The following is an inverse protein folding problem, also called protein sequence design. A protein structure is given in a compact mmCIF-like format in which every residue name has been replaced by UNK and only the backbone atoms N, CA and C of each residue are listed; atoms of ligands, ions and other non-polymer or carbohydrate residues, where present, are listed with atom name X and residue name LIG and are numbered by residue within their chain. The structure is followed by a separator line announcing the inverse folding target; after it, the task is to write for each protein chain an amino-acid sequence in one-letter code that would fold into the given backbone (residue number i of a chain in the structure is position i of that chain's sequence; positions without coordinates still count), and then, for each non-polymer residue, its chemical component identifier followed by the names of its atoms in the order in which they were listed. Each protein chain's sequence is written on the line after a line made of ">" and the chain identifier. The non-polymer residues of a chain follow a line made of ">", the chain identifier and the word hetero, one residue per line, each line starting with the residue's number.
data_IF_521069604270
#
_entry.id   IF_521069604270
#
_cell.length_a   1.000
_cell.length_b   1.000
_cell.length_c   1.000
_cell.angle_alpha   90.00
_cell.angle_beta   90.00
_cell.angle_gamma   90.00
#
_symmetry.space_group_name_H-M   'P 1'
#
loop_
_entity.id
_entity.type
_entity.pdbx_description
1 polymer ?
#
# COMPACT_ATOMS: atom_id res chain seq x y z
N UNK A 1 -3.69 26.59 13.46
CA UNK A 1 -2.56 26.42 11.64
C UNK A 1 -4.04 25.35 11.31
N UNK A 2 -4.42 25.94 10.08
CA UNK A 2 -5.50 25.69 9.64
C UNK A 2 -5.02 24.16 9.00
N UNK A 3 -5.92 23.11 8.94
CA UNK A 3 -5.43 21.49 8.22
C UNK A 3 -4.79 21.19 7.03
N UNK A 4 -4.95 22.24 6.45
CA UNK A 4 -3.97 22.68 4.78
C UNK A 4 -2.76 22.77 5.02
N UNK A 5 -2.77 23.76 5.96
CA UNK A 5 -1.03 24.01 6.46
C UNK A 5 -0.71 22.69 7.09
N UNK A 6 -0.79 22.53 7.91
CA UNK A 6 -0.39 21.08 8.69
C UNK A 6 -0.13 19.82 7.73
N UNK A 7 -0.86 19.48 6.48
CA UNK A 7 -0.92 18.81 5.62
C UNK A 7 0.84 19.02 4.55
N UNK A 8 0.68 20.27 4.32
CA UNK A 8 1.86 20.88 3.76
C UNK A 8 2.84 20.55 4.57
N UNK A 9 2.97 21.50 5.67
CA UNK A 9 4.29 20.75 6.85
C UNK A 9 4.43 19.47 7.15
N UNK A 10 3.43 19.02 6.89
CA UNK A 10 3.88 16.95 6.95
C UNK A 10 4.71 16.84 5.33
N UNK A 11 4.18 17.60 4.67
CA UNK A 11 4.99 16.79 3.41
C UNK A 11 6.41 17.72 3.13
N UNK A 12 7.18 18.31 4.12
CA UNK A 12 7.61 19.28 4.31
C UNK A 12 7.76 20.09 3.59
N UNK A 13 7.01 20.91 3.20
CA UNK A 13 6.47 22.16 2.44
C UNK A 13 5.97 23.51 3.27
N UNK A 14 6.27 24.48 2.97
CA UNK A 14 5.80 25.97 3.25
C UNK A 14 4.50 26.19 2.91
N UNK A 15 4.41 26.33 1.52
CA UNK A 15 3.07 26.81 0.79
C UNK A 15 2.45 26.27 0.46
N UNK A 16 1.36 26.63 -0.77
CA UNK A 16 0.64 26.09 -1.90
C UNK A 16 1.58 26.19 -3.40
N UNK A 17 2.27 27.05 -3.30
CA UNK A 17 2.87 27.75 -4.16
C UNK A 17 4.38 26.63 -4.43
N UNK A 18 5.15 25.97 -3.56
CA UNK A 18 5.70 24.54 -3.36
C UNK A 18 5.41 23.48 -4.03
N UNK A 19 4.06 23.27 -3.60
CA UNK A 19 3.13 22.18 -3.71
C UNK A 19 2.57 22.27 -5.86
N UNK A 20 2.90 23.10 -6.00
CA UNK A 20 1.98 23.35 -7.42
C UNK A 20 3.07 23.41 -7.88
N UNK A 21 4.23 23.78 -7.77
CA UNK A 21 5.31 23.63 -8.76
C UNK A 21 6.02 22.32 -8.89
N UNK A 22 5.67 21.48 -8.11
CA UNK A 22 5.76 19.56 -8.19
C UNK A 22 4.89 18.88 -9.10
N UNK A 23 3.56 19.58 -9.29
CA UNK A 23 2.75 18.60 -9.86
C UNK A 23 2.54 19.03 -11.37
N UNK A 24 1.81 17.97 -11.96
CA UNK A 24 2.10 18.14 -13.83
C UNK A 24 1.01 19.53 -14.37
N UNK A 25 1.23 20.13 -14.42
CA UNK A 25 0.43 21.24 -14.71
C UNK A 25 0.71 21.41 -16.44
N UNK A 26 1.46 20.49 -17.03
CA UNK A 26 1.96 20.62 -18.40
C UNK A 26 0.44 20.97 -19.13
N UNK A 27 0.62 20.78 -20.78
CA UNK A 27 -0.65 20.89 -21.46
C UNK A 27 -1.28 19.85 -21.85
N UNK A 28 -2.61 19.28 -21.00
CA UNK A 28 -3.53 18.10 -21.05
C UNK A 28 -3.79 18.15 -22.25
N UNK A 29 -4.40 18.67 -23.07
CA UNK A 29 -4.69 18.86 -24.33
C UNK A 29 -3.73 18.07 -25.20
N UNK A 30 -2.72 18.54 -25.19
CA UNK A 30 -1.86 17.70 -26.34
C UNK A 30 -1.49 16.25 -26.25
N UNK A 31 -1.66 16.07 -24.78
CA UNK A 31 -1.51 14.89 -24.36
C UNK A 31 -2.54 13.67 -24.35
N UNK A 32 -3.55 14.42 -24.02
CA UNK A 32 -4.55 13.45 -24.22
C UNK A 32 -4.62 13.21 -26.22
N UNK A 33 -4.25 14.63 -26.79
CA UNK A 33 -4.56 13.88 -28.20
C UNK A 33 -3.38 13.03 -29.05
N UNK A 34 -2.80 12.93 -28.29
CA UNK A 34 -1.69 11.93 -28.70
C UNK A 34 -2.62 10.43 -28.56
N UNK A 35 -3.05 9.98 -27.67
CA UNK A 35 -4.07 9.24 -27.03
C UNK A 35 -5.09 9.00 -27.79
N UNK A 36 -5.57 9.99 -28.13
CA UNK A 36 -7.01 10.48 -28.85
C UNK A 36 -7.26 11.48 -29.14
N UNK A 37 -7.15 11.79 -30.73
CA UNK A 37 -7.15 12.96 -31.47
C UNK A 37 -8.10 13.79 -31.48
N UNK A 38 -8.97 13.37 -31.57
CA UNK A 38 -10.52 14.31 -31.84
C UNK A 38 -10.93 14.70 -30.32
N UNK A 39 -10.21 14.43 -29.31
CA UNK A 39 -10.33 15.24 -28.59
C UNK A 39 -10.58 16.97 -27.80
N UNK A 40 -11.65 17.51 -27.83
CA UNK A 40 -11.67 18.56 -27.28
C UNK A 40 -11.73 19.36 -25.77
N UNK A 41 -10.75 19.94 -25.51
CA UNK A 41 -11.39 20.83 -23.94
C UNK A 41 -10.86 21.90 -24.19
N UNK A 42 -11.72 22.52 -23.49
CA UNK A 42 -11.34 24.02 -23.46
C UNK A 42 -12.21 24.42 -21.63
N UNK A 43 -10.68 24.97 -21.37
CA UNK A 43 -10.77 25.44 -19.78
C UNK A 43 -9.62 26.41 -19.97
N UNK A 44 -9.83 27.57 -19.25
CA UNK A 44 -8.70 28.57 -19.22
C UNK A 44 -8.78 29.37 -18.07
N UNK A 45 -9.85 28.52 -16.96
CA UNK A 45 -9.42 29.21 -15.73
C UNK A 45 -8.10 29.03 -15.30
N UNK A 46 -7.77 30.13 -14.11
CA UNK A 46 -6.58 29.90 -13.42
C UNK A 46 -6.51 28.71 -12.70
N UNK A 47 -5.19 28.35 -12.53
CA UNK A 47 -5.16 26.98 -11.19
C UNK A 47 -5.73 27.46 -9.86
N UNK A 48 -6.85 26.36 -9.53
CA UNK A 48 -7.15 27.34 -7.83
C UNK A 48 -7.03 25.96 -7.10
N UNK A 49 -6.18 25.52 -5.89
CA UNK A 49 -6.00 24.16 -4.97
C UNK A 49 -6.85 24.62 -3.53
N UNK A 50 -8.06 23.63 -3.75
CA UNK A 50 -8.48 23.33 -2.57
C UNK A 50 -8.87 21.97 -1.70
N UNK A 51 -8.34 22.54 -0.26
CA UNK A 51 -8.35 20.75 0.60
C UNK A 51 -9.53 20.43 0.71
N UNK A 52 -10.16 19.21 0.24
CA UNK A 52 -11.56 18.54 0.70
C UNK A 52 -10.85 17.11 1.83
N UNK A 53 -12.03 17.61 2.37
CA UNK A 53 -12.53 17.23 3.99
C UNK A 53 -11.95 15.41 4.01
N UNK A 54 -12.04 14.94 2.84
CA UNK A 54 -11.64 13.44 2.24
C UNK A 54 -10.24 13.38 2.13
N UNK A 55 -9.32 14.20 2.34
CA UNK A 55 -7.61 13.95 2.76
C UNK A 55 -6.80 14.15 1.67
N UNK A 56 -7.54 15.18 0.66
CA UNK A 56 -6.64 15.46 -0.68
C UNK A 56 -6.96 16.48 -1.36
N UNK A 57 -5.96 17.32 -2.18
CA UNK A 57 -6.08 18.64 -3.10
C UNK A 57 -7.11 18.37 -3.94
N UNK A 58 -7.74 19.23 -4.22
CA UNK A 58 -8.98 19.32 -5.63
C UNK A 58 -8.15 20.60 -6.05
N UNK A 59 -7.77 20.19 -7.65
CA UNK A 59 -7.01 21.64 -8.31
C UNK A 59 -8.35 21.41 -9.35
N UNK A 60 -8.55 22.82 -9.46
CA UNK A 60 -9.32 23.79 -10.55
C UNK A 60 -8.82 24.16 -11.62
N UNK A 61 -9.54 24.72 -13.11
CA UNK A 61 -8.55 25.34 -13.43
C UNK A 61 -7.50 24.63 -14.40
N UNK A 62 -6.76 25.51 -15.35
CA UNK A 62 -5.80 24.77 -16.77
C UNK A 62 -4.98 25.63 -17.07
N UNK A 63 -5.23 27.13 -16.65
CA UNK A 63 -4.13 28.11 -17.21
C UNK A 63 -3.08 27.71 -16.64
N UNK A 64 -1.87 27.46 -17.09
CA UNK A 64 -0.72 27.14 -16.49
C UNK A 64 0.38 28.32 -17.42
N UNK A 65 0.07 29.42 -17.74
CA UNK A 65 1.19 30.72 -17.99
C UNK A 65 1.89 30.84 -16.81
N UNK A 66 1.14 30.50 -15.33
CA UNK A 66 2.33 30.81 -14.40
C UNK A 66 3.41 30.21 -14.07
N UNK A 67 3.33 29.04 -14.63
CA UNK A 67 4.39 27.48 -13.63
C UNK A 67 5.46 27.29 -14.79
N UNK A 68 6.52 27.69 -14.07
CA UNK A 68 8.07 27.32 -14.49
C UNK A 68 8.01 25.58 -14.94
N UNK A 69 8.96 25.80 -15.73
CA UNK A 69 9.48 24.05 -16.35
C UNK A 69 9.67 23.57 -14.54
N UNK A 70 9.17 22.40 -14.81
CA UNK A 70 8.80 21.80 -12.97
C UNK A 70 9.92 20.89 -13.08
N UNK A 71 11.13 21.16 -11.74
CA UNK A 71 11.76 20.18 -11.55
C UNK A 71 11.83 19.06 -10.75
N UNK A 72 10.58 18.74 -10.46
CA UNK A 72 9.92 17.51 -10.02
C UNK A 72 9.52 16.10 -10.46
N UNK A 73 10.77 15.16 -9.94
CA UNK A 73 10.65 14.14 -10.16
C UNK A 73 9.26 13.60 -9.85
N UNK A 74 8.71 13.05 -11.18
CA UNK A 74 6.97 11.95 -10.83
C UNK A 74 8.00 11.01 -11.88
N UNK A 75 7.37 9.54 -11.10
CA UNK A 75 6.84 8.02 -11.94
C UNK A 75 5.59 7.56 -11.94
N UNK A 76 5.41 7.52 -12.95
CA UNK A 76 3.76 7.13 -13.29
C UNK A 76 3.19 6.86 -14.57
N UNK A 77 1.72 7.12 -14.70
CA UNK A 77 1.59 6.13 -15.94
C UNK A 77 0.23 7.28 -16.70
N UNK A 78 0.36 7.29 -18.00
CA UNK A 78 -1.01 7.76 -18.83
C UNK A 78 -1.18 6.88 -19.57
N UNK A 79 -2.53 7.22 -19.89
CA UNK A 79 -3.16 6.26 -21.05
C UNK A 79 -4.70 6.58 -20.90
N UNK A 80 -5.16 5.74 -21.67
CA UNK A 80 -6.95 5.18 -21.62
C UNK A 80 -7.34 4.18 -21.20
N UNK A 81 -8.07 4.14 -20.69
CA UNK A 81 -8.76 2.70 -20.08
C UNK A 81 -9.82 2.34 -20.93
N UNK A 82 -9.49 1.77 -21.45
CA UNK A 82 -10.66 1.25 -23.11
C UNK A 82 -11.57 0.81 -22.30
N UNK A 83 -12.99 0.61 -22.75
CA UNK A 83 -14.29 0.06 -22.40
C UNK A 83 -14.67 -0.86 -23.78
N UNK A 84 -14.73 -1.58 -23.98
CA UNK A 84 -15.28 -3.02 -22.78
C UNK A 84 -13.36 -3.72 -21.93
N UNK A 85 -13.77 -3.96 -20.77
CA UNK A 85 -12.15 -4.88 -20.16
C UNK A 85 -12.22 -5.64 -20.91
N UNK A 86 -11.18 -5.99 -20.69
CA UNK A 86 -10.84 -7.49 -21.39
C UNK A 86 -10.51 -8.90 -20.25
N UNK A 87 -10.36 -10.18 -20.72
CA UNK A 87 -10.76 -11.07 -19.55
C UNK A 87 -9.06 -11.27 -19.46
N UNK A 88 -9.06 -11.10 -18.08
CA UNK A 88 -7.79 -10.95 -17.52
C UNK A 88 -7.82 -11.58 -15.52
N UNK A 89 -7.53 -12.70 -15.41
CA UNK A 89 -7.17 -12.79 -13.80
C UNK A 89 -6.29 -12.72 -13.28
N UNK A 90 -6.05 -11.82 -11.90
CA UNK A 90 -5.01 -11.24 -11.39
C UNK A 90 -5.30 -12.57 -9.80
N UNK A 91 -4.17 -13.28 -9.75
CA UNK A 91 -3.93 -14.17 -8.57
C UNK A 91 -3.60 -12.95 -7.45
N UNK A 92 -3.00 -13.32 -6.08
CA UNK A 92 -2.47 -12.48 -5.20
C UNK A 92 -1.35 -11.13 -5.69
N UNK A 93 -1.37 -10.08 -5.15
CA UNK A 93 -0.27 -9.80 -4.61
C UNK A 93 1.07 -10.26 -3.85
N UNK A 94 2.40 -10.22 -4.48
CA UNK A 94 3.52 -11.02 -3.57
C UNK A 94 4.28 -10.26 -3.88
N UNK A 95 4.51 -8.91 -4.44
CA UNK A 95 5.39 -8.24 -4.26
C UNK A 95 5.37 -7.35 -3.61
N UNK A 96 6.32 -6.30 -2.67
CA UNK A 96 6.28 -5.23 -2.14
C UNK A 96 7.52 -4.64 -2.73
N UNK A 97 7.39 -3.04 -2.27
CA UNK A 97 8.49 -2.02 -3.01
C UNK A 97 9.56 -2.29 -1.73
N UNK A 98 10.54 -1.23 -2.65
CA UNK A 98 11.74 -1.57 -1.88
C UNK A 98 12.37 -0.87 -0.73
N UNK A 99 11.46 0.15 -0.39
CA UNK A 99 11.66 1.02 0.74
C UNK A 99 10.30 0.49 1.81
N UNK A 100 9.21 -0.82 1.59
CA UNK A 100 8.41 -1.58 2.45
C UNK A 100 9.13 -1.59 3.84
N UNK A 101 8.28 -0.69 5.31
CA UNK A 101 8.70 -0.87 6.72
C UNK A 101 9.02 -2.33 6.83
N UNK A 102 10.11 -2.87 7.03
CA UNK A 102 10.24 -4.47 7.63
C UNK A 102 9.04 -4.25 9.09
N UNK A 103 9.26 -3.20 9.85
CA UNK A 103 8.71 -3.43 11.33
C UNK A 103 7.57 -2.43 10.78
N UNK A 104 6.23 -3.09 10.48
CA UNK A 104 5.39 -2.00 10.12
C UNK A 104 4.25 -2.05 11.39
N UNK A 105 3.62 -0.47 11.57
CA UNK A 105 2.86 -0.44 12.84
C UNK A 105 1.62 -0.32 12.68
N UNK A 106 0.71 -1.60 13.93
CA UNK A 106 -0.60 -1.50 13.61
C UNK A 106 -1.55 0.12 14.00
N UNK A 107 -2.22 0.15 13.42
CA UNK A 107 -3.26 1.32 13.47
C UNK A 107 -4.36 1.20 14.38
N UNK A 108 -4.65 2.36 15.00
CA UNK A 108 -5.99 1.94 15.35
C UNK A 108 -6.50 0.96 16.43
N UNK A 109 -7.41 0.18 16.08
CA UNK A 109 -7.59 -0.91 17.46
C UNK A 109 -8.31 -1.96 15.68
N UNK A 110 -7.88 -1.35 14.54
CA UNK A 110 -8.35 -2.57 13.91
C UNK A 110 -7.29 -3.59 13.24
N UNK A 111 -7.29 -4.64 12.03
CA UNK A 111 -6.23 -5.25 11.72
C UNK A 111 -5.47 -3.86 10.31
N UNK A 112 -5.52 -2.70 10.67
CA UNK A 112 -5.18 -1.85 9.64
C UNK A 112 -3.84 -1.31 9.99
N UNK A 113 -2.84 -1.08 9.32
CA UNK A 113 -1.30 -0.78 9.76
C UNK A 113 -0.88 0.88 8.80
N UNK A 114 -0.55 1.17 9.41
CA UNK A 114 0.13 2.57 9.08
C UNK A 114 0.45 2.66 7.49
N UNK A 115 1.32 1.46 6.84
CA UNK A 115 1.94 1.36 5.50
C UNK A 115 1.14 0.32 4.87
N UNK A 116 0.82 0.44 3.36
CA UNK A 116 0.46 -0.26 2.32
C UNK A 116 0.94 -0.28 1.35
N UNK A 117 0.98 -1.47 0.43
CA UNK A 117 1.69 -1.42 -0.59
C UNK A 117 1.12 -0.46 -2.08
N UNK A 118 1.23 0.23 -1.95
CA UNK A 118 0.57 1.53 -2.92
C UNK A 118 0.65 1.29 -4.33
N UNK A 119 0.13 1.45 -5.26
CA UNK A 119 0.01 0.95 -6.38
C UNK A 119 -0.04 2.18 -7.13
N UNK A 120 0.55 2.72 -7.65
CA UNK A 120 0.91 3.93 -8.43
C UNK A 120 -0.47 3.92 -9.69
N UNK A 121 0.07 2.90 -10.80
CA UNK A 121 -1.64 2.79 -11.21
C UNK A 121 -2.24 1.39 -10.33
N UNK A 122 -3.39 1.76 -10.20
CA UNK A 122 -4.63 0.81 -9.91
C UNK A 122 -4.51 -0.82 -9.92
N UNK A 123 -4.25 -1.49 -9.51
CA UNK A 123 -4.33 -3.47 -10.28
C UNK A 123 -5.61 -3.22 -10.75
N UNK A 124 -6.89 -2.57 -10.33
CA UNK A 124 -8.17 -3.05 -10.34
C UNK A 124 -8.29 -2.38 -11.78
N UNK A 125 -7.51 -1.44 -12.39
CA UNK A 125 -7.50 -1.10 -13.88
C UNK A 125 -6.74 -1.41 -14.93
N UNK A 126 -5.77 -2.90 -14.94
CA UNK A 126 -4.76 -3.40 -14.78
C UNK A 126 -5.69 -4.19 -16.63
N UNK A 127 -7.37 -4.57 -16.29
CA UNK A 127 -8.50 -5.23 -17.09
C UNK A 127 -8.41 -4.39 -18.12
N UNK A 128 -8.37 -2.99 -18.15
CA UNK A 128 -8.56 -2.28 -19.01
C UNK A 128 -7.33 -1.65 -20.22
N UNK A 129 -6.41 -2.06 -20.01
CA UNK A 129 -5.17 -1.49 -20.45
C UNK A 129 -3.83 -2.69 -21.09
N UNK A 130 -4.32 -4.28 -20.38
CA UNK A 130 -3.77 -5.23 -20.89
C UNK A 130 -3.23 -5.36 -22.22
N UNK A 131 -2.02 -5.56 -22.73
CA UNK A 131 -1.30 -5.82 -23.94
C UNK A 131 -1.54 -4.39 -24.54
N UNK A 132 -1.31 -2.97 -24.11
CA UNK A 132 -0.71 -2.21 -24.62
C UNK A 132 0.32 -2.10 -24.80
N UNK A 133 0.77 -1.22 -25.73
CA UNK A 133 2.28 -1.08 -25.81
C UNK A 133 2.22 0.33 -24.48
N UNK A 134 3.48 -0.24 -24.03
CA UNK A 134 3.88 1.38 -22.72
C UNK A 134 5.40 2.10 -23.95
N UNK A 135 4.57 3.38 -23.75
CA UNK A 135 5.29 4.73 -24.01
C UNK A 135 6.59 4.94 -23.22
N UNK A 136 7.32 5.75 -23.46
CA UNK A 136 8.50 6.21 -22.99
C UNK A 136 7.93 7.75 -22.60
N UNK A 137 8.83 8.60 -21.59
CA UNK A 137 8.02 9.80 -21.73
C UNK A 137 8.29 10.87 -22.71
N UNK A 138 8.85 10.28 -24.25
CA UNK A 138 8.76 11.14 -24.97
C UNK A 138 7.67 10.54 -25.96
N UNK A 139 6.72 9.92 -25.48
CA UNK A 139 5.25 9.38 -26.07
C UNK A 139 6.51 8.29 -27.33
N UNK A 140 7.03 7.72 -27.13
CA UNK A 140 7.52 6.71 -28.66
C UNK A 140 7.58 4.93 -27.72
N UNK A 141 7.33 4.56 -28.52
CA UNK A 141 6.85 2.98 -28.48
C UNK A 141 8.38 2.13 -28.20
N UNK A 142 8.04 1.72 -26.57
CA UNK A 142 8.85 0.62 -26.40
C UNK A 142 8.26 -0.83 -26.79
N UNK A 143 9.32 -1.42 -26.48
CA UNK A 143 9.34 -2.97 -27.10
C UNK A 143 8.12 -3.93 -25.77
N UNK A 144 7.87 -3.01 -25.22
CA UNK A 144 7.29 -4.26 -23.54
C UNK A 144 6.00 -3.58 -23.48
N UNK A 145 5.07 -4.46 -23.52
CA UNK A 145 3.60 -4.48 -23.36
C UNK A 145 3.18 -4.32 -21.73
N UNK A 146 1.83 -3.71 -21.94
CA UNK A 146 1.72 -3.50 -20.14
C UNK A 146 1.00 -5.14 -19.55
N UNK A 147 1.45 -5.45 -18.67
CA UNK A 147 1.16 -6.76 -18.32
C UNK A 147 1.53 -6.99 -16.76
N UNK A 148 1.25 -8.52 -16.00
CA UNK A 148 1.07 -8.25 -14.81
C UNK A 148 2.26 -7.95 -14.02
N UNK A 149 3.86 -8.15 -15.25
CA UNK A 149 4.89 -7.49 -14.55
C UNK A 149 4.99 -6.22 -14.11
N UNK A 150 4.12 -5.55 -15.22
CA UNK A 150 3.89 -3.80 -15.24
C UNK A 150 3.28 -3.28 -13.82
N UNK A 151 2.24 -4.16 -14.33
CA UNK A 151 1.45 -3.60 -12.75
C UNK A 151 1.88 -3.98 -11.48
N UNK A 152 2.34 -5.39 -10.95
CA UNK A 152 3.25 -5.44 -10.07
C UNK A 152 4.76 -5.04 -9.84
N UNK A 153 5.26 -4.65 -10.87
CA UNK A 153 6.62 -3.92 -10.39
C UNK A 153 6.57 -3.22 -9.44
N UNK A 154 7.85 -3.57 -8.57
CA UNK A 154 8.42 -2.86 -7.37
C UNK A 154 9.36 -1.80 -7.84
N UNK A 155 9.91 -1.59 -9.06
CA UNK A 155 11.05 -0.15 -9.30
C UNK A 155 9.85 0.69 -10.00
N UNK A 156 8.86 0.50 -11.32
CA UNK A 156 8.02 1.13 -11.83
C UNK A 156 6.70 1.56 -11.14
N UNK A 157 5.91 0.70 -10.51
CA UNK A 157 4.12 0.50 -10.05
C UNK A 157 3.95 0.53 -8.63
N UNK A 158 4.99 -0.11 -7.57
CA UNK A 158 4.48 -0.03 -6.76
C UNK A 158 5.28 0.93 -5.49
N UNK A 159 5.06 1.69 -4.74
CA UNK A 159 6.24 2.45 -3.28
C UNK A 159 5.06 1.74 -2.17
N UNK A 160 5.59 2.73 -0.78
CA UNK A 160 5.52 2.60 0.15
C UNK A 160 4.21 3.87 0.65
N UNK A 161 3.10 3.75 0.55
CA UNK A 161 2.46 4.76 0.97
C UNK A 161 1.83 4.64 2.39
N UNK A 162 0.92 6.15 2.87
CA UNK A 162 0.22 5.65 4.07
C UNK A 162 -1.22 5.04 3.89
N UNK A 163 -1.41 4.59 5.02
CA UNK A 163 -2.77 3.96 4.56
C UNK A 163 -3.95 4.43 4.50
N UNK A 164 -3.85 5.90 5.55
CA UNK A 164 -4.98 6.52 5.03
C UNK A 164 -4.71 7.50 3.10
N UNK A 165 -3.27 7.73 2.86
CA UNK A 165 -3.06 8.09 1.64
C UNK A 165 -3.37 7.06 0.41
N UNK A 166 -3.57 5.89 0.61
CA UNK A 166 -3.94 4.79 -0.02
C UNK A 166 -5.52 4.46 -0.13
N UNK A 167 -6.20 4.80 1.18
CA UNK A 167 -7.64 4.91 1.26
C UNK A 167 -8.01 6.24 0.33
N UNK A 168 -7.56 7.49 0.40
CA UNK A 168 -7.98 8.55 -0.01
C UNK A 168 -7.79 8.12 -1.75
N UNK A 169 -6.54 7.67 -1.63
CA UNK A 169 -6.36 7.56 -3.37
C UNK A 169 -7.85 6.55 -4.24
N UNK A 170 -8.09 5.37 -3.44
CA UNK A 170 -8.76 4.08 -3.80
C UNK A 170 -10.41 4.92 -3.74
N UNK A 171 -10.56 6.14 -3.04
CA UNK A 171 -11.91 6.85 -3.35
C UNK A 171 -11.76 7.82 -4.67
N UNK A 172 -10.96 8.24 -5.10
CA UNK A 172 -10.58 8.66 -6.47
C UNK A 172 -10.85 7.96 -7.36
N UNK A 173 -9.83 6.58 -6.86
CA UNK A 173 -10.23 5.59 -8.55
C UNK A 173 -11.34 5.08 -8.72
N UNK A 174 -12.26 5.04 -7.36
CA UNK A 174 -13.44 4.59 -7.63
C UNK A 174 -14.91 4.99 -8.62
N UNK A 175 -14.35 6.94 -8.02
CA UNK A 175 -14.61 7.65 -9.34
C UNK A 175 -14.98 7.35 -10.47
N UNK A 176 -13.44 6.75 -10.96
CA UNK A 176 -13.09 6.50 -12.09
C UNK A 176 -13.26 4.83 -12.41
N UNK A 177 -13.80 3.72 -11.46
CA UNK A 177 -14.21 2.96 -12.00
C UNK A 177 -15.92 2.92 -12.13
N UNK A 178 -16.73 3.77 -11.37
CA UNK A 178 -18.15 3.89 -12.15
C UNK A 178 -18.03 4.54 -13.56
N UNK A 179 -17.09 5.53 -13.98
CA UNK A 179 -17.05 5.80 -15.37
C UNK A 179 -16.81 4.51 -16.35
N UNK A 180 -15.85 3.78 -15.99
CA UNK A 180 -15.62 2.71 -16.46
C UNK A 180 -17.11 1.45 -16.58
N UNK A 181 -17.97 1.13 -15.70
CA UNK A 181 -18.85 0.61 -15.70
C UNK A 181 -19.74 1.43 -16.08
N UNK A 182 -20.31 2.83 -16.60
CA UNK A 182 -21.04 3.49 -17.49
C UNK A 182 -20.50 3.37 -19.13
N UNK A 183 -19.91 2.78 -19.25
CA UNK A 183 -19.31 2.04 -20.39
C UNK A 183 -18.41 2.34 -21.08
N UNK A 184 -18.59 4.03 -20.25
CA UNK A 184 -17.42 5.03 -20.86
C UNK A 184 -15.85 4.96 -20.74
N UNK A 185 -14.88 5.17 -21.85
CA UNK A 185 -13.39 5.13 -22.09
C UNK A 185 -12.89 6.70 -21.08
N UNK A 186 -11.92 6.04 -20.10
CA UNK A 186 -11.69 7.43 -19.91
C UNK A 186 -9.56 7.79 -19.87
N UNK A 187 -9.76 8.89 -19.73
CA UNK A 187 -8.34 8.89 -20.26
C UNK A 187 -7.99 9.42 -18.32
N UNK A 188 -7.31 8.59 -18.22
CA UNK A 188 -6.09 8.26 -16.68
C UNK A 188 -4.89 8.61 -17.07
N UNK A 189 -4.76 9.64 -16.11
CA UNK A 189 -2.95 10.12 -15.44
C UNK A 189 -2.90 9.97 -13.83
N UNK A 190 -1.65 9.14 -13.61
CA UNK A 190 -1.60 8.92 -12.22
C UNK A 190 -0.15 8.73 -11.66
N UNK A 191 0.60 9.36 -11.01
CA UNK A 191 1.98 9.92 -10.63
C UNK A 191 2.29 9.95 -9.19
N UNK A 192 3.51 8.99 -8.95
CA UNK A 192 3.59 9.35 -7.63
C UNK A 192 4.93 10.31 -8.04
N UNK A 193 4.52 11.36 -7.03
CA UNK A 193 5.45 12.86 -7.20
C UNK A 193 6.24 13.02 -5.60
N UNK A 194 7.76 13.11 -6.24
CA UNK A 194 8.86 12.72 -5.63
C UNK A 194 9.41 14.93 -5.12
N UNK A 195 9.86 14.90 -3.76
CA UNK A 195 10.84 16.39 -4.24
C UNK A 195 11.87 16.01 -4.17
N UNK A 196 12.20 15.21 -4.51
CA UNK A 196 13.62 14.85 -5.37
C UNK A 196 13.73 13.64 -5.66
N UNK A 197 14.25 13.26 -6.85
CA UNK A 197 14.45 12.18 -7.42
C UNK A 197 15.35 10.75 -7.11
N UNK A 198 16.04 10.94 -5.72
CA UNK A 198 16.59 10.49 -4.74
C UNK A 198 15.70 9.98 -3.26
N UNK A 199 14.65 10.93 -3.39
CA UNK A 199 13.99 10.71 -2.20
C UNK A 199 13.26 8.89 -2.11
N UNK A 200 13.17 8.54 -1.48
CA UNK A 200 12.59 6.98 -1.38
C UNK A 200 10.98 7.06 -1.57
N UNK A 201 10.62 7.61 -0.71
CA UNK A 201 9.06 7.94 -0.66
C UNK A 201 8.47 8.97 -1.59
N UNK A 202 7.46 8.87 -2.61
CA UNK A 202 7.27 10.14 -2.60
C UNK A 202 6.17 11.06 -2.00
N UNK A 203 5.78 12.32 -1.71
CA UNK A 203 4.81 13.11 -1.21
C UNK A 203 3.54 12.78 -1.38
N UNK A 204 2.94 12.45 -2.69
CA UNK A 204 1.96 12.32 -2.46
C UNK A 204 1.54 11.58 -3.58
N UNK A 205 0.32 11.21 -4.18
CA UNK A 205 -0.09 11.09 -5.85
C UNK A 205 -0.87 11.65 -6.52
N UNK A 206 -0.79 12.29 -7.70
CA UNK A 206 -1.07 13.08 -8.34
C UNK A 206 -2.05 12.33 -9.29
N UNK A 207 -3.68 12.52 -9.29
CA UNK A 207 -4.36 11.68 -10.59
C UNK A 207 -4.91 13.28 -11.04
N UNK A 208 -5.08 13.05 -12.86
CA UNK A 208 -6.14 13.21 -13.38
C UNK A 208 -6.92 12.80 -14.65
N UNK A 209 -8.19 12.80 -14.61
CA UNK A 209 -8.80 11.93 -15.46
C UNK A 209 -9.73 12.94 -16.01
N UNK A 210 -10.43 11.93 -17.06
CA UNK A 210 -11.88 12.73 -17.85
C UNK A 210 -12.46 12.02 -18.61
N UNK A 211 -13.39 11.87 -19.02
CA UNK A 211 -14.23 11.23 -19.72
C UNK A 211 -14.42 11.54 -21.29
N UNK A 212 -14.25 10.73 -21.99
CA UNK A 212 -14.04 11.13 -23.11
C UNK A 212 -15.30 11.16 -24.11
N UNK A 213 -16.08 10.82 -23.02
CA UNK A 213 -17.31 11.20 -23.49
C UNK A 213 -17.78 12.51 -23.38
N UNK A 214 -17.66 13.04 -22.22
CA UNK A 214 -17.65 14.11 -21.75
C UNK A 214 -16.92 15.42 -21.87
N UNK A 215 -16.39 15.91 -22.47
CA UNK A 215 -15.44 16.70 -22.61
C UNK A 215 -15.32 18.09 -21.93
N UNK A 216 -16.54 18.17 -21.01
CA UNK A 216 -16.15 19.55 -20.02
C UNK A 216 -15.87 19.62 -18.53
N UNK A 217 -15.86 18.08 -18.68
CA UNK A 217 -15.47 17.92 -16.90
C UNK A 217 -14.28 17.31 -16.98
N UNK A 218 -13.16 17.31 -16.39
CA UNK A 218 -11.87 16.79 -15.92
C UNK A 218 -12.28 16.52 -14.33
N UNK A 219 -11.47 16.21 -13.51
CA UNK A 219 -11.04 15.83 -12.38
C UNK A 219 -9.43 15.82 -12.14
N UNK A 220 -9.08 16.75 -11.19
CA UNK A 220 -7.94 16.85 -10.99
C UNK A 220 -7.76 16.58 -9.44
N UNK A 221 -6.37 16.07 -8.88
CA UNK A 221 -6.70 15.53 -7.28
C UNK A 221 -5.07 15.21 -7.07
N UNK A 222 -4.56 15.96 -6.09
CA UNK A 222 -3.79 15.40 -4.97
C UNK A 222 -3.76 15.23 -4.05
N UNK A 223 -3.10 13.87 -3.84
CA UNK A 223 -3.41 12.82 -2.77
C UNK A 223 -2.06 12.97 -1.59
N UNK A 224 -1.94 13.89 -0.45
CA UNK A 224 -0.78 13.74 0.34
C UNK A 224 -0.84 12.28 0.61
N UNK A 225 0.94 11.96 1.13
CA UNK A 225 1.21 10.79 1.85
C UNK A 225 1.53 11.07 2.97
N UNK A 226 0.76 11.30 3.57
CA UNK A 226 0.44 11.53 5.59
C UNK A 226 -0.36 10.99 5.75
N UNK A 227 -0.32 10.83 7.33
CA UNK A 227 -1.23 10.16 8.07
C UNK A 227 -1.66 10.96 9.33
N UNK A 228 -2.46 11.11 9.62
CA UNK A 228 -2.61 11.97 11.43
C UNK A 228 -1.79 10.88 12.55
N UNK A 229 -2.05 10.42 12.23
CA UNK A 229 -1.07 9.24 13.68
C UNK A 229 -0.05 9.14 13.60
N UNK A 230 0.91 9.60 12.37
CA UNK A 230 2.24 10.01 12.31
C UNK A 230 2.69 11.01 12.82
N UNK A 231 3.56 12.15 13.40
CA UNK A 231 3.97 12.86 13.73
C UNK A 231 5.41 13.52 14.20
N UNK A 232 6.14 14.21 13.61
CA UNK A 232 7.86 14.60 13.73
C UNK A 232 7.65 15.97 14.04
N UNK A 233 6.55 16.76 14.58
CA UNK A 233 6.94 18.00 15.59
C UNK A 233 7.73 18.22 16.18
N UNK A 234 8.06 17.21 17.20
CA UNK A 234 8.94 16.62 18.68
C UNK A 234 10.24 15.96 17.94
N UNK A 235 10.58 16.04 16.49
CA UNK A 235 11.78 14.85 16.27
C UNK A 235 12.86 15.97 15.56
N UNK A 236 14.31 15.51 16.17
CA UNK A 236 15.60 15.61 15.45
C UNK A 236 15.30 15.36 14.17
N UNK A 237 14.41 14.62 13.25
CA UNK A 237 14.40 14.38 12.16
C UNK A 237 13.25 15.30 11.49
N UNK A 238 13.36 15.96 10.72
CA UNK A 238 12.15 16.85 9.73
C UNK A 238 11.43 15.80 8.86
N UNK A 239 10.10 16.38 8.30
CA UNK A 239 9.41 15.58 7.20
C UNK A 239 10.36 15.34 6.27
N UNK A 240 11.08 16.65 5.52
CA UNK A 240 11.91 15.98 4.33
C UNK A 240 13.00 15.10 4.36
N UNK A 241 13.27 15.00 5.72
CA UNK A 241 14.35 14.00 5.37
C UNK A 241 13.52 12.44 5.44
N UNK A 242 12.34 12.37 6.54
CA UNK A 242 11.86 11.27 6.47
C UNK A 242 11.47 10.89 5.00
N UNK A 243 10.92 11.53 4.04
CA UNK A 243 10.70 11.40 2.87
C UNK A 243 11.95 10.96 1.89
N UNK A 244 12.75 11.47 2.01
CA UNK A 244 14.52 11.16 1.59
C UNK A 244 14.87 9.79 1.86
N UNK A 245 14.98 9.29 3.09
CA UNK A 245 15.22 8.76 3.78
C UNK A 245 14.48 7.27 3.54
N UNK A 246 13.45 7.26 3.97
CA UNK A 246 11.92 6.07 4.51
C UNK A 246 11.83 6.27 5.95
N UNK A 247 11.30 5.18 6.20
CA UNK A 247 10.88 5.13 7.27
C UNK A 247 11.78 4.16 7.83
N UNK A 248 12.29 4.47 9.14
CA UNK A 248 13.11 3.53 10.04
C UNK A 248 12.77 3.14 11.51
N UNK A 249 12.69 2.05 11.96
CA UNK A 249 12.08 1.83 13.18
C UNK A 249 12.87 2.45 14.47
N UNK A 250 14.26 2.74 14.74
CA UNK A 250 14.38 3.30 15.59
C UNK A 250 14.74 4.66 15.59
N UNK A 251 14.32 5.47 14.03
CA UNK A 251 14.13 6.86 14.19
C UNK A 251 13.06 7.40 14.44
N UNK A 252 11.83 6.37 13.76
CA UNK A 252 10.92 6.77 13.15
C UNK A 252 9.14 6.14 14.05
N UNK A 253 9.69 4.80 14.63
CA UNK A 253 8.49 4.42 15.48
C UNK A 253 7.61 5.18 16.84
N UNK A 254 8.62 5.55 17.58
CA UNK A 254 8.26 6.66 18.42
C UNK A 254 7.09 7.81 18.53
N UNK A 255 7.09 8.06 16.82
CA UNK A 255 6.29 9.22 16.13
C UNK A 255 4.77 8.63 16.01
N UNK A 256 4.60 7.65 16.27
CA UNK A 256 3.29 6.77 15.43
C UNK A 256 2.52 6.96 17.09
N UNK A 257 0.91 7.21 17.10
CA UNK A 257 -0.03 7.31 18.19
C UNK A 257 0.18 5.95 18.83
N UNK A 258 0.32 5.16 17.71
CA UNK A 258 0.24 3.83 18.22
C UNK A 258 1.66 2.71 18.00
N UNK A 259 2.44 3.34 18.67
CA UNK A 259 3.82 3.16 18.80
C UNK A 259 4.24 1.88 19.80
N UNK A 260 3.57 1.86 20.90
CA UNK A 260 3.59 0.93 21.99
C UNK A 260 2.67 0.00 21.95
N UNK A 261 1.94 -0.34 20.60
CA UNK A 261 1.28 -1.48 20.22
C UNK A 261 2.68 -2.21 19.81
N UNK A 262 3.10 -3.27 20.35
CA UNK A 262 4.42 -4.03 19.56
C UNK A 262 3.68 -5.00 18.34
N UNK A 263 4.83 -5.38 17.55
CA UNK A 263 4.46 -6.57 16.68
C UNK A 263 3.87 -7.97 17.04
N UNK A 264 2.65 -7.62 17.79
CA UNK A 264 1.72 -9.00 17.73
C UNK A 264 1.72 -9.46 15.97
N UNK A 265 2.24 -11.33 16.15
CA UNK A 265 2.42 -11.17 14.75
C UNK A 265 1.21 -11.68 14.54
N UNK A 266 0.47 -10.47 13.34
CA UNK A 266 -0.72 -10.50 13.00
C UNK A 266 -0.41 -10.77 11.31
N UNK A 267 0.90 -10.72 11.42
CA UNK A 267 1.40 -11.12 9.48
C UNK A 267 1.58 -12.50 9.32
N UNK A 268 0.24 -13.01 9.46
CA UNK A 268 0.67 -14.47 8.20
C UNK A 268 -0.71 -14.27 7.99
N UNK A 269 -1.16 -13.79 6.99
CA UNK A 269 -1.50 -13.70 5.56
C UNK A 269 -2.24 -15.02 4.84
N UNK A 270 -1.03 -16.12 5.16
CA UNK A 270 -0.88 -17.40 4.50
C UNK A 270 -2.12 -18.32 4.52
N UNK A 271 -2.73 -18.00 6.10
CA UNK A 271 -3.73 -19.73 6.78
C UNK A 271 -4.66 -19.62 6.05
N UNK A 272 -5.29 -19.53 4.79
CA UNK A 272 -6.44 -19.92 4.22
C UNK A 272 -6.67 -21.43 3.93
N UNK A 273 -5.34 -22.44 3.98
CA UNK A 273 -5.47 -23.59 4.02
C UNK A 273 -5.53 -24.34 5.06
N UNK A 274 -5.41 -24.02 6.24
CA UNK A 274 -4.70 -24.68 7.68
C UNK A 274 -6.16 -24.81 8.40
N UNK A 275 -6.00 -26.12 8.84
CA UNK A 275 -6.74 -27.12 9.09
C UNK A 275 -6.69 -27.48 10.31
N UNK A 276 -7.71 -27.09 11.55
CA UNK A 276 -7.76 -27.05 13.26
C UNK A 276 -8.57 -28.08 13.61
N UNK A 277 -7.64 -29.02 13.92
CA UNK A 277 -8.60 -30.18 14.43
C UNK A 277 -8.11 -30.33 16.13
N UNK A 278 -9.67 -30.86 17.02
CA UNK A 278 -9.24 -30.67 18.49
C UNK A 278 -10.01 -31.59 19.21
N UNK A 279 -9.45 -32.75 19.90
CA UNK A 279 -10.37 -33.93 20.28
C UNK A 279 -9.49 -34.36 21.48
N UNK A 280 -9.78 -34.78 22.68
CA UNK A 280 -9.96 -34.92 23.92
C UNK A 280 -8.69 -35.29 24.41
N UNK A 281 -7.50 -34.38 24.81
CA UNK A 281 -6.14 -34.48 25.17
C UNK A 281 -4.78 -34.47 23.79
N UNK A 282 -5.93 -33.84 22.42
CA UNK A 282 -4.77 -33.44 21.38
C UNK A 282 -5.25 -32.37 20.38
N UNK A 283 -4.68 -31.03 19.77
CA UNK A 283 -4.81 -30.23 19.68
C UNK A 283 -4.08 -30.76 18.24
N UNK A 284 -4.15 -29.86 17.13
CA UNK A 284 -3.30 -30.09 15.59
C UNK A 284 -4.14 -28.88 14.70
N UNK A 285 -2.85 -28.43 14.28
CA UNK A 285 -2.86 -27.36 13.11
C UNK A 285 -2.04 -28.02 12.17
N UNK A 286 -2.89 -28.30 11.06
CA UNK A 286 -2.05 -28.62 9.80
C UNK A 286 -1.68 -27.84 8.62
N UNK A 287 -0.91 -28.00 7.65
CA UNK A 287 -0.15 -26.81 6.69
C UNK A 287 -0.30 -25.69 6.86
N UNK A 288 0.69 -25.49 8.39
CA UNK A 288 1.09 -24.44 8.32
C UNK A 288 2.48 -24.26 7.72
N UNK A 289 2.82 -22.76 6.80
CA UNK A 289 4.04 -22.55 6.38
C UNK A 289 5.16 -22.47 7.22
N UNK A 290 6.45 -22.94 6.73
CA UNK A 290 7.51 -23.54 7.73
C UNK A 290 7.63 -22.19 8.43
N UNK A 291 7.55 -21.00 8.11
CA UNK A 291 7.90 -19.24 7.86
C UNK A 291 7.12 -19.29 9.39
N UNK A 292 5.26 -19.47 9.46
CA UNK A 292 4.62 -19.52 10.51
C UNK A 292 5.16 -20.20 11.58
N UNK A 293 5.39 -21.77 11.79
CA UNK A 293 5.79 -22.66 12.70
C UNK A 293 6.99 -21.76 13.27
N UNK A 294 8.60 -21.86 12.62
CA UNK A 294 9.05 -21.35 12.94
C UNK A 294 8.97 -19.79 14.12
N UNK A 295 7.96 -19.03 13.67
CA UNK A 295 8.12 -18.03 14.12
C UNK A 295 7.23 -17.54 15.63
N UNK A 296 6.11 -18.73 15.45
CA UNK A 296 5.26 -19.25 16.79
C UNK A 296 6.16 -19.86 18.07
N UNK A 297 7.19 -21.02 17.19
CA UNK A 297 8.15 -21.36 17.92
C UNK A 297 9.21 -20.75 18.98
N UNK A 298 9.54 -19.68 18.40
CA UNK A 298 10.31 -18.78 18.56
C UNK A 298 9.87 -17.79 20.34
N UNK A 299 8.70 -17.30 19.56
CA UNK A 299 7.46 -16.48 20.48
C UNK A 299 7.29 -17.67 21.69
N UNK A 300 7.16 -18.37 21.84
CA UNK A 300 7.01 -19.61 22.62
C UNK A 300 8.16 -20.04 23.17
N UNK A 301 9.44 -19.64 22.84
CA UNK A 301 10.17 -19.65 23.62
C UNK A 301 10.49 -18.39 24.64
N UNK A 302 10.42 -17.11 24.03
CA UNK A 302 10.51 -16.35 24.98
C UNK A 302 9.14 -16.52 25.82
N UNK A 303 8.02 -16.34 25.83
CA UNK A 303 6.71 -16.25 26.77
C UNK A 303 6.77 -17.35 27.90
N UNK A 304 7.38 -18.35 27.11
CA UNK A 304 7.34 -19.65 28.57
C UNK A 304 8.69 -20.20 28.57
N UNK A 305 9.03 -20.88 29.98
CA UNK A 305 10.02 -21.53 30.40
C UNK A 305 10.06 -23.51 29.48
N UNK A 306 10.92 -22.96 28.55
CA UNK A 306 10.91 -24.52 27.90
C UNK A 306 11.66 -25.13 28.49
N UNK A 307 11.06 -26.69 29.02
CA UNK A 307 12.14 -27.94 30.18
C UNK A 307 12.56 -28.73 29.11
N UNK A 308 12.50 -28.37 28.15
CA UNK A 308 13.19 -29.32 26.73
C UNK A 308 13.15 -29.34 25.41
N UNK A 309 13.88 -28.99 24.48
CA UNK A 309 14.08 -29.04 23.40
C UNK A 309 14.67 -30.47 22.35
N UNK A 310 13.89 -30.79 21.72
CA UNK A 310 14.30 -32.02 20.96
C UNK A 310 14.23 -32.14 19.69
N UNK A 311 15.24 -32.66 18.53
CA UNK A 311 14.80 -33.01 17.42
C UNK A 311 14.39 -34.44 17.33
N UNK A 312 13.36 -34.60 16.81
CA UNK A 312 12.27 -36.09 16.50
C UNK A 312 12.29 -36.22 15.09
N UNK A 313 11.61 -37.74 14.65
CA UNK A 313 11.94 -37.98 13.62
C UNK A 313 11.07 -37.17 12.68
N UNK A 314 11.30 -36.83 11.22
CA UNK A 314 10.17 -35.63 10.58
C UNK A 314 10.17 -34.68 11.63
N UNK A 315 10.61 -33.70 12.52
CA UNK A 315 9.97 -32.85 13.47
C UNK A 315 11.11 -32.91 14.61
N UNK A 316 10.79 -31.22 15.58
CA UNK A 316 11.37 -30.64 16.18
C UNK A 316 10.18 -30.77 17.32
N UNK A 317 10.56 -31.26 19.02
CA UNK A 317 9.54 -30.99 19.96
C UNK A 317 9.95 -30.25 20.89
N UNK A 318 8.90 -29.76 21.64
CA UNK A 318 8.99 -28.60 22.83
C UNK A 318 8.36 -29.16 24.04
N UNK A 319 8.73 -29.48 25.05
CA UNK A 319 8.03 -29.46 26.60
C UNK A 319 8.29 -28.13 26.83
N UNK A 320 6.71 -28.09 27.47
CA UNK A 320 6.57 -26.83 28.43
C UNK A 320 5.72 -27.73 29.71
N UNK A 321 5.88 -27.17 30.89
CA UNK A 321 4.79 -27.45 31.72
C UNK A 321 3.78 -28.61 32.36
N UNK A 322 3.87 -29.81 31.44
CA UNK A 322 3.13 -30.82 31.33
C UNK A 322 2.08 -30.67 30.00
N UNK A 323 2.90 -30.04 28.98
CA UNK A 323 2.15 -30.46 27.83
C UNK A 323 3.57 -30.21 26.80
N UNK A 324 3.29 -31.11 25.42
CA UNK A 324 4.29 -31.21 24.34
C UNK A 324 3.90 -30.90 23.14
N UNK A 325 4.37 -29.87 22.56
CA UNK A 325 4.42 -29.71 21.42
C UNK A 325 5.50 -29.99 20.12
N UNK A 326 5.04 -30.46 18.90
CA UNK A 326 5.23 -30.83 17.95
C UNK A 326 5.24 -30.60 16.73
N UNK A 327 6.22 -30.40 16.18
CA UNK A 327 6.31 -29.58 14.24
C UNK A 327 6.62 -30.76 13.89
N UNK A 328 6.11 -31.27 12.75
CA UNK A 328 6.13 -32.46 11.92
C UNK A 328 6.51 -30.94 10.67
N UNK A 329 7.75 -31.42 10.17
CA UNK A 329 8.31 -30.43 9.29
C UNK A 329 7.72 -31.04 7.51
N UNK A 330 7.27 -32.87 7.84
CA UNK A 330 7.17 -33.24 6.18
C UNK A 330 5.67 -32.87 5.75
N UNK A 331 4.99 -32.36 6.80
CA UNK A 331 3.17 -32.24 6.70
C UNK A 331 2.78 -31.10 7.33
N UNK A 332 3.72 -30.22 7.47
CA UNK A 332 3.54 -28.68 7.66
C UNK A 332 2.62 -28.68 9.75
N UNK A 333 2.44 -29.98 10.31
CA UNK A 333 2.16 -30.27 11.24
C UNK A 333 2.45 -29.45 12.85
N UNK A 334 1.35 -28.90 13.19
CA UNK A 334 1.85 -28.42 14.73
C UNK A 334 0.52 -29.53 15.85
N UNK A 335 1.23 -30.14 16.68
CA UNK A 335 0.59 -30.83 17.53
C UNK A 335 0.66 -30.49 18.91
N UNK A 336 -0.01 -30.08 19.59
CA UNK A 336 -0.41 -29.87 21.06
C UNK A 336 -0.69 -31.26 21.91
N UNK A 337 -0.35 -31.70 22.90
CA UNK A 337 -0.43 -32.48 23.39
C UNK A 337 -0.14 -32.49 24.99
N UNK A 338 -1.27 -33.10 25.96
CA UNK A 338 -1.06 -32.23 27.40
C UNK A 338 -1.80 -33.45 28.05
N UNK A 339 -1.70 -33.35 29.34
CA UNK A 339 -2.12 -34.33 30.73
C UNK A 339 -2.64 -33.02 31.63
N UNK A 340 -1.94 -31.95 31.80
CA UNK A 340 -2.75 -30.95 32.60
C UNK A 340 -3.79 -29.79 31.89
N UNK A 341 -4.71 -30.24 32.25
CA UNK A 341 -6.16 -29.53 31.48
C UNK A 341 -5.78 -28.39 31.24
N UNK A 342 -5.64 -27.67 32.35
CA UNK A 342 -5.34 -25.99 32.54
C UNK A 342 -4.05 -25.60 31.24
N UNK A 343 -3.20 -26.22 31.88
CA UNK A 343 -1.82 -26.03 30.89
C UNK A 343 -1.68 -26.10 29.23
N UNK A 344 -2.63 -27.07 28.91
CA UNK A 344 -3.11 -27.62 27.40
C UNK A 344 -4.08 -26.70 27.00
N UNK A 345 -4.92 -25.90 28.25
CA UNK A 345 -5.88 -25.20 26.86
C UNK A 345 -5.88 -23.44 27.16
N UNK A 346 -4.54 -23.61 28.08
CA UNK A 346 -4.00 -22.34 27.93
C UNK A 346 -2.53 -22.07 26.60
N UNK A 347 -2.20 -23.09 26.47
CA UNK A 347 -1.24 -23.28 25.37
C UNK A 347 -2.08 -22.83 24.09
N UNK A 348 -3.39 -23.84 23.92
CA UNK A 348 -3.96 -24.16 22.89
C UNK A 348 -5.09 -22.39 22.62
N UNK A 349 -5.18 -21.53 23.55
CA UNK A 349 -5.44 -20.52 23.11
C UNK A 349 -4.92 -19.78 22.86
N UNK A 350 -3.17 -19.76 23.03
CA UNK A 350 -2.79 -18.67 22.37
C UNK A 350 -2.13 -19.30 21.56
N UNK A 351 -2.11 -20.48 20.92
CA UNK A 351 -1.74 -21.06 19.44
C UNK A 351 -3.26 -20.73 18.42
N UNK A 352 -4.44 -21.04 19.06
CA UNK A 352 -5.73 -19.90 18.47
C UNK A 352 -5.62 -18.55 18.17
N UNK A 353 -4.88 -17.99 18.96
CA UNK A 353 -5.09 -16.54 18.93
C UNK A 353 -4.03 -15.99 18.53
N UNK A 354 -3.16 -16.53 17.92
CA UNK A 354 -2.11 -16.65 16.70
C UNK A 354 -2.60 -16.71 15.42
N UNK A 355 -3.36 -17.44 15.19
CA UNK A 355 -4.39 -18.13 14.05
C UNK A 355 -5.04 -17.43 13.75
N UNK A 356 -6.05 -16.56 14.54
CA UNK A 356 -7.14 -16.02 14.30
C UNK A 356 -6.93 -14.69 13.95
N UNK A 357 -7.48 -14.29 12.57
CA UNK A 357 -8.08 -13.25 12.01
C UNK A 357 -9.20 -12.52 13.06
N UNK A 358 -9.47 -11.95 13.81
CA UNK A 358 -9.91 -11.04 14.39
C UNK A 358 -10.65 -10.03 13.91
N UNK A 359 -11.96 -10.87 13.33
CA UNK A 359 -12.69 -10.17 12.52
C UNK A 359 -13.08 -8.42 12.60
#
# INVERSE_FOLDING_TARGET
>A
MNVKQKILGRLGLENDEELLNLLDLSNRLDKIKHFYPEFQFSTNNLIEMSWENNGYFKLIGSDNKKTKETTSFRRGWETILKFPARSDDFGPLNETPDAFPKGNIPKGNSEDWYFHRGHIFARRFHKYVVGYKILNAQHQDTQEKWSKISIDSRAKNLFTQFSRANKAQAEIEEKVHQLLQSEESVYYEVKAVFKDPADKYPIGTEIFYVSLSSHDEFAHYFIPNVDFGFNLENSQTDYADFYKNGYSEENHRKFFADSDREHRNWQISENESCTVESNSGNFSIRELSKIAVDSLIENLKTDREIKLYKDVQDGKQLKFSGVTLTHYTSTGTLLLQGNKLQEFEKVKQYLLDYLSKED
#
